data_IF_427839171014
#
_entry.id   IF_427839171014
#
_cell.length_a   1.000
_cell.length_b   1.000
_cell.length_c   1.000
_cell.angle_alpha   90.00
_cell.angle_beta   90.00
_cell.angle_gamma   90.00
#
_symmetry.space_group_name_H-M   'P 1'
#
loop_
_entity.id
_entity.type
_entity.pdbx_description
1 polymer ?
#
# COMPACT_ATOMS: atom_id res chain seq x y z
N UNK A 1 2.17 42.74 26.49
CA UNK A 1 2.13 41.13 26.07
C UNK A 1 3.46 40.48 25.41
N UNK A 2 4.26 40.12 25.97
CA UNK A 2 5.30 39.57 26.11
C UNK A 2 5.16 38.27 24.68
N UNK A 3 5.35 38.73 23.67
CA UNK A 3 5.30 37.43 22.61
C UNK A 3 6.88 36.45 22.82
N UNK A 4 6.99 35.75 23.41
CA UNK A 4 7.91 34.84 23.51
C UNK A 4 8.36 34.07 21.97
N UNK A 5 8.31 34.64 21.01
CA UNK A 5 9.35 34.41 19.85
C UNK A 5 10.11 33.12 20.56
N UNK A 6 9.93 32.00 20.66
CA UNK A 6 11.12 31.06 21.13
C UNK A 6 11.55 30.70 19.36
N UNK A 7 12.90 31.01 19.01
CA UNK A 7 13.65 30.46 18.68
C UNK A 7 13.54 29.44 17.84
N UNK A 8 13.81 29.33 16.31
CA UNK A 8 13.08 27.85 16.02
C UNK A 8 14.49 26.88 16.05
N UNK A 9 14.13 25.77 16.61
CA UNK A 9 15.27 25.06 16.98
C UNK A 9 16.03 24.65 15.25
N UNK A 10 17.03 23.93 15.76
CA UNK A 10 18.36 23.62 13.89
C UNK A 10 16.61 22.50 13.24
N UNK A 11 16.15 21.65 13.79
CA UNK A 11 15.45 20.59 13.47
C UNK A 11 14.48 21.28 12.98
N UNK A 12 14.07 22.18 13.32
CA UNK A 12 12.97 22.99 12.71
C UNK A 12 13.05 23.63 11.53
N UNK A 13 14.08 24.37 11.39
CA UNK A 13 14.79 25.05 9.98
C UNK A 13 15.20 23.96 9.59
N UNK A 14 15.83 22.82 9.70
CA UNK A 14 16.19 21.84 8.42
C UNK A 14 15.10 21.51 7.68
N UNK A 15 14.41 21.02 8.61
CA UNK A 15 12.86 20.47 7.98
C UNK A 15 12.40 21.40 6.68
N UNK A 16 12.51 23.03 7.49
CA UNK A 16 11.90 23.89 6.38
C UNK A 16 12.45 24.05 5.05
N UNK A 17 13.78 23.73 4.91
CA UNK A 17 14.88 23.97 4.40
C UNK A 17 14.81 22.46 3.34
N UNK A 18 14.32 21.31 3.44
CA UNK A 18 14.08 20.44 2.79
C UNK A 18 13.46 20.49 1.26
N UNK A 19 14.25 20.69 0.26
CA UNK A 19 13.62 20.49 -1.05
C UNK A 19 12.91 19.25 -1.42
N UNK A 20 11.82 19.65 -1.56
CA UNK A 20 10.59 18.65 -1.87
C UNK A 20 10.50 18.31 -3.17
N UNK A 21 10.82 18.76 -3.82
CA UNK A 21 10.76 18.75 -5.31
C UNK A 21 11.82 17.89 -6.06
N UNK A 22 12.84 17.96 -5.70
CA UNK A 22 14.41 17.36 -5.57
C UNK A 22 14.13 16.07 -5.02
N UNK A 23 13.65 15.94 -4.01
CA UNK A 23 13.41 14.61 -3.18
C UNK A 23 12.65 13.75 -3.88
N UNK A 24 11.16 14.41 -4.43
CA UNK A 24 10.10 13.68 -4.75
C UNK A 24 10.85 13.48 -6.36
N UNK A 25 11.99 14.16 -6.77
CA UNK A 25 12.36 13.65 -8.22
C UNK A 25 13.32 12.74 -8.05
N UNK A 26 14.14 12.55 -6.89
CA UNK A 26 15.12 11.58 -6.51
C UNK A 26 14.62 10.32 -6.53
N UNK A 27 13.66 10.12 -5.65
CA UNK A 27 12.21 9.08 -5.94
C UNK A 27 11.92 8.65 -7.05
N UNK A 28 11.19 9.23 -7.99
CA UNK A 28 10.91 8.61 -8.73
C UNK A 28 11.55 8.16 -9.79
N UNK A 29 12.98 8.89 -9.82
CA UNK A 29 14.00 8.27 -10.47
C UNK A 29 14.56 6.88 -9.94
N UNK A 30 14.22 6.84 -9.22
CA UNK A 30 14.90 5.02 -8.50
C UNK A 30 13.52 4.59 -9.08
N UNK A 31 12.26 5.06 -8.77
CA UNK A 31 11.35 4.04 -8.99
C UNK A 31 11.27 3.28 -10.42
N UNK A 32 11.53 4.71 -11.29
CA UNK A 32 11.90 4.26 -12.67
C UNK A 32 12.74 3.35 -12.99
N UNK A 33 13.86 3.10 -12.63
CA UNK A 33 14.78 2.28 -12.81
C UNK A 33 14.63 0.88 -11.78
N UNK A 34 13.70 1.55 -10.92
CA UNK A 34 13.27 0.08 -10.26
C UNK A 34 12.24 -0.77 -11.64
N UNK A 35 11.13 -0.06 -12.16
CA UNK A 35 10.65 -1.03 -12.95
C UNK A 35 11.31 -1.25 -14.45
N UNK A 36 12.35 -1.00 -14.82
CA UNK A 36 13.34 -1.06 -16.23
C UNK A 36 14.03 -2.63 -15.39
N UNK A 37 14.55 -2.36 -14.39
CA UNK A 37 15.19 -3.24 -13.96
C UNK A 37 14.44 -4.66 -13.84
N UNK A 38 13.72 -4.62 -13.38
CA UNK A 38 12.27 -5.73 -13.22
C UNK A 38 11.43 -6.11 -14.14
N UNK A 39 11.34 -5.08 -15.31
CA UNK A 39 11.18 -5.78 -16.75
C UNK A 39 12.19 -6.34 -17.48
N UNK A 40 13.48 -6.11 -17.08
CA UNK A 40 14.65 -6.79 -17.37
C UNK A 40 14.88 -7.71 -16.54
N UNK A 41 14.02 -8.74 -16.17
CA UNK A 41 14.16 -9.67 -14.82
C UNK A 41 16.18 -9.53 -13.81
N UNK A 42 16.03 -8.80 -14.15
CA UNK A 42 17.30 -8.83 -13.49
C UNK A 42 17.07 -8.09 -11.62
N UNK A 43 16.16 -9.11 -11.06
CA UNK A 43 16.45 -9.03 -9.36
C UNK A 43 16.89 -8.97 -8.28
N UNK A 44 18.10 -8.72 -8.86
CA UNK A 44 19.41 -8.71 -8.21
C UNK A 44 19.28 -7.23 -8.02
N UNK A 45 19.52 -6.33 -9.27
CA UNK A 45 19.33 -4.49 -9.46
C UNK A 45 17.94 -4.22 -8.66
N UNK A 46 16.90 -4.88 -8.76
CA UNK A 46 15.83 -4.52 -8.21
C UNK A 46 15.87 -4.88 -6.37
N UNK A 47 16.43 -5.96 -5.88
CA UNK A 47 16.96 -5.53 -4.74
C UNK A 47 17.76 -4.64 -4.16
N UNK A 48 19.21 -3.99 -4.90
CA UNK A 48 19.95 -2.83 -4.59
C UNK A 48 19.15 -1.60 -5.12
N UNK A 49 18.05 -1.60 -5.99
CA UNK A 49 17.74 -0.09 -6.23
C UNK A 49 16.71 0.20 -4.87
N UNK A 50 16.10 -0.99 -4.43
CA UNK A 50 14.97 -1.08 -3.43
C UNK A 50 15.67 -0.42 -2.04
N UNK A 51 16.64 -1.14 -1.96
CA UNK A 51 17.78 -0.79 -0.60
C UNK A 51 18.52 0.74 -0.48
N UNK A 52 18.62 1.45 -2.09
CA UNK A 52 19.27 2.59 -2.14
C UNK A 52 17.98 3.73 -1.90
N UNK A 53 16.94 3.27 -2.11
CA UNK A 53 15.56 4.46 -2.23
C UNK A 53 15.23 4.02 -0.56
N UNK A 54 15.07 2.99 0.18
CA UNK A 54 14.49 2.93 1.46
C UNK A 54 15.80 3.39 2.68
N UNK A 55 17.15 2.82 2.14
CA UNK A 55 17.84 4.02 2.89
C UNK A 55 18.30 5.60 2.76
N UNK A 56 17.63 5.80 1.82
CA UNK A 56 18.42 7.75 1.26
C UNK A 56 17.29 8.74 1.95
N UNK A 57 17.78 9.44 2.13
CA UNK A 57 17.25 10.68 3.15
C UNK A 57 15.91 11.25 2.59
N UNK A 58 16.23 11.57 1.11
CA UNK A 58 14.96 11.88 0.68
C UNK A 58 13.50 11.29 0.45
N UNK A 59 13.79 9.81 0.35
CA UNK A 59 12.23 8.80 0.31
C UNK A 59 12.03 8.62 2.25
N UNK A 60 13.29 8.86 3.13
CA UNK A 60 12.52 8.76 4.50
C UNK A 60 12.09 10.12 4.93
N UNK A 61 12.75 11.26 4.28
CA UNK A 61 11.66 12.65 4.57
C UNK A 61 10.42 12.61 3.50
N UNK A 62 10.14 12.38 3.09
CA UNK A 62 9.05 12.02 1.53
C UNK A 62 7.92 10.77 2.86
N UNK A 63 8.34 9.77 3.20
CA UNK A 63 7.73 8.79 4.01
C UNK A 63 6.81 9.52 5.19
N UNK A 64 7.75 10.53 6.16
CA UNK A 64 7.07 11.06 7.31
C UNK A 64 6.64 12.01 6.69
N UNK A 65 6.57 13.39 5.94
CA UNK A 65 5.97 13.83 5.18
C UNK A 65 4.59 13.55 5.04
N UNK A 66 4.39 12.11 4.06
CA UNK A 66 3.33 11.86 4.11
C UNK A 66 2.57 11.07 4.79
N UNK A 67 2.92 10.61 6.16
CA UNK A 67 2.04 10.25 7.13
C UNK A 67 2.08 11.28 7.97
N UNK A 68 2.38 12.65 8.03
CA UNK A 68 2.31 13.77 8.69
C UNK A 68 0.48 14.56 7.84
N UNK A 69 0.70 14.48 6.62
CA UNK A 69 -0.07 15.18 5.90
C UNK A 69 -1.79 14.53 5.33
N UNK A 70 -1.59 13.02 5.74
CA UNK A 70 -3.01 12.32 5.82
C UNK A 70 -3.90 12.28 6.92
N UNK A 71 -5.11 11.69 6.54
CA UNK A 71 -6.57 11.99 7.42
C UNK A 71 -5.49 11.80 9.19
N UNK A 72 -5.21 10.39 8.64
CA UNK A 72 -4.87 9.86 9.98
C UNK A 72 -3.53 10.59 11.14
N UNK A 73 -3.35 11.53 10.11
CA UNK A 73 -2.22 12.34 11.03
C UNK A 73 -1.97 12.55 12.75
N UNK A 74 -3.46 12.97 12.86
CA UNK A 74 -3.55 13.18 14.58
C UNK A 74 -4.46 11.75 15.34
N UNK A 75 -4.30 10.21 14.64
CA UNK A 75 -4.53 9.35 15.12
C UNK A 75 -3.47 8.56 15.38
N UNK A 76 -2.69 8.43 16.94
CA UNK A 76 -1.67 7.75 17.50
C UNK A 76 -1.93 6.19 17.50
N UNK A 77 -1.08 5.75 17.61
CA UNK A 77 -1.01 4.17 17.54
C UNK A 77 -1.05 3.76 19.04
N UNK A 78 -0.29 2.61 19.78
CA UNK A 78 -0.15 2.13 20.74
C UNK A 78 0.53 3.11 21.80
N UNK A 79 1.94 3.91 20.94
CA UNK A 79 2.81 4.55 21.75
C UNK A 79 2.20 5.62 22.21
N UNK A 80 0.69 6.43 21.53
CA UNK A 80 0.73 7.53 22.02
C UNK A 80 1.48 8.97 21.13
N UNK A 81 2.45 8.94 20.42
CA UNK A 81 3.45 9.34 19.98
C UNK A 81 2.76 10.03 18.56
N UNK A 82 2.88 11.49 18.35
CA UNK A 82 2.46 12.03 17.15
C UNK A 82 3.58 13.11 16.89
N UNK A 83 3.42 13.17 15.50
CA UNK A 83 4.67 14.29 14.80
C UNK A 83 4.11 15.34 14.33
N UNK A 84 3.88 16.52 15.16
CA UNK A 84 2.95 17.42 15.09
C UNK A 84 3.82 18.74 14.71
N UNK A 85 4.85 19.40 15.54
CA UNK A 85 5.96 19.96 14.92
C UNK A 85 6.82 19.69 13.73
N UNK A 86 7.35 20.67 13.26
CA UNK A 86 8.58 20.25 12.31
C UNK A 86 9.67 19.77 13.28
N UNK A 87 10.04 20.09 14.02
CA UNK A 87 11.24 19.57 14.36
C UNK A 87 10.89 18.19 14.94
N UNK A 88 10.05 17.71 15.28
CA UNK A 88 9.14 16.26 15.29
C UNK A 88 9.65 15.27 14.19
N UNK A 89 8.95 16.23 13.26
CA UNK A 89 8.79 15.22 11.89
C UNK A 89 10.37 15.20 11.60
N UNK A 90 11.36 16.09 11.38
CA UNK A 90 12.98 16.17 10.88
C UNK A 90 13.66 15.18 12.27
N UNK A 91 13.32 15.34 13.45
CA UNK A 91 13.71 13.95 14.22
C UNK A 91 13.25 12.79 13.60
N UNK A 92 12.12 12.72 13.21
CA UNK A 92 11.88 11.41 12.81
C UNK A 92 11.94 10.29 11.37
N UNK A 93 13.01 11.24 11.07
CA UNK A 93 13.41 11.22 9.70
C UNK A 93 14.55 10.43 9.89
N UNK A 94 15.54 9.96 10.98
CA UNK A 94 16.58 9.83 11.70
C UNK A 94 16.34 8.04 12.35
N UNK A 95 15.12 7.99 12.51
CA UNK A 95 13.97 6.56 12.98
C UNK A 95 13.92 5.78 12.59
N UNK A 96 13.60 6.07 10.93
CA UNK A 96 13.29 5.20 10.19
C UNK A 96 14.65 4.46 9.24
N UNK A 97 14.59 3.49 10.00
CA UNK A 97 16.23 2.93 10.12
C UNK A 97 15.92 1.18 9.82
N UNK A 98 16.35 0.50 9.31
CA UNK A 98 15.97 -1.16 9.26
C UNK A 98 16.52 -1.65 10.45
N UNK A 99 17.64 -1.34 10.55
CA UNK A 99 18.68 -2.10 11.32
C UNK A 99 18.37 -1.54 13.23
N UNK A 100 17.66 -3.06 13.83
CA UNK A 100 17.12 -2.87 14.64
C UNK A 100 15.31 -2.32 15.31
N UNK A 101 15.47 -2.09 13.72
CA UNK A 101 13.71 -1.52 13.71
C UNK A 101 13.07 -3.52 14.47
N UNK A 102 11.68 -3.11 14.67
CA UNK A 102 10.77 -3.77 15.63
C UNK A 102 9.32 -3.39 15.44
N UNK A 103 8.25 -3.61 14.98
CA UNK A 103 7.22 -2.64 14.57
C UNK A 103 6.40 -3.32 16.08
N UNK A 104 6.00 -1.96 16.54
CA UNK A 104 4.92 -2.35 17.43
C UNK A 104 3.70 -2.95 17.43
N UNK A 105 2.84 -3.64 18.42
CA UNK A 105 1.81 -4.02 18.26
C UNK A 105 0.66 -2.66 17.71
N UNK A 106 -0.38 -3.66 16.71
CA UNK A 106 -1.52 -2.42 16.30
C UNK A 106 -2.54 -2.28 17.56
N UNK A 107 -2.93 -0.50 17.69
CA UNK A 107 -3.97 -0.61 17.97
C UNK A 107 -5.20 -0.72 17.96
N UNK A 108 -5.96 -1.58 18.21
CA UNK A 108 -6.83 -1.84 17.70
C UNK A 108 -8.30 -0.84 18.32
N UNK A 109 -9.21 -0.53 16.89
CA UNK A 109 -10.56 0.21 17.01
C UNK A 109 -11.61 0.27 16.23
N UNK A 110 -12.89 0.56 16.58
CA UNK A 110 -13.87 -0.32 15.72
C UNK A 110 -14.41 1.30 15.23
N UNK A 111 -14.91 1.17 14.04
CA UNK A 111 -16.04 2.10 13.45
C UNK A 111 -17.13 1.42 13.01
N UNK A 112 -18.05 2.20 12.92
CA UNK A 112 -19.65 1.69 13.00
C UNK A 112 -19.59 1.96 11.20
N UNK A 113 -20.04 0.76 10.91
CA UNK A 113 -20.80 0.54 9.09
C UNK A 113 -22.50 1.13 9.40
N UNK A 114 -22.80 1.27 8.37
CA UNK A 114 -24.28 1.99 8.27
C UNK A 114 -25.21 0.83 8.30
N UNK A 115 -24.60 -0.43 8.41
CA UNK A 115 -25.87 -1.17 8.56
C UNK A 115 -25.69 -1.37 10.33
N UNK A 116 -25.30 -0.83 11.17
CA UNK A 116 -25.09 -1.58 12.46
C UNK A 116 -23.59 -2.20 13.07
N UNK A 117 -22.85 -3.36 11.76
CA UNK A 117 -22.19 -3.70 12.14
C UNK A 117 -21.03 -2.94 12.79
N UNK A 118 -19.59 -3.33 13.21
CA UNK A 118 -18.35 -2.88 13.32
C UNK A 118 -17.21 -3.49 12.43
N UNK A 119 -16.76 -2.31 11.89
CA UNK A 119 -15.16 -2.49 11.17
C UNK A 119 -14.14 -2.31 11.72
N UNK A 120 -13.43 -3.53 12.19
CA UNK A 120 -12.13 -3.37 13.08
C UNK A 120 -11.12 -2.48 12.23
N UNK A 121 -10.38 -1.71 12.56
CA UNK A 121 -8.95 -0.98 12.07
C UNK A 121 -7.95 -1.15 13.33
N UNK A 122 -7.13 -1.78 12.63
CA UNK A 122 -5.90 -1.43 13.26
C UNK A 122 -4.76 -0.55 12.96
N UNK A 123 -4.54 0.08 14.16
CA UNK A 123 -3.98 1.68 13.82
C UNK A 123 -2.32 1.30 13.93
N UNK A 124 -1.27 1.46 13.16
CA UNK A 124 0.15 1.23 13.99
C UNK A 124 0.41 2.62 13.98
N UNK A 125 1.91 2.96 14.95
CA UNK A 125 2.51 3.95 15.41
C UNK A 125 2.98 4.94 14.27
N UNK A 126 3.71 5.97 14.83
CA UNK A 126 3.58 6.89 13.41
C UNK A 126 4.96 6.28 12.84
N UNK A 127 5.68 5.96 13.30
CA UNK A 127 7.55 5.15 13.29
C UNK A 127 6.60 3.96 12.42
N UNK A 128 5.83 2.84 12.78
CA UNK A 128 5.13 2.23 11.20
C UNK A 128 4.67 2.59 10.34
N UNK A 129 3.89 3.31 10.35
CA UNK A 129 3.23 3.99 8.93
C UNK A 129 4.28 4.62 8.23
N UNK A 130 5.03 5.16 8.63
CA UNK A 130 6.39 5.80 8.29
C UNK A 130 6.95 4.74 7.57
N UNK A 131 7.47 4.10 8.39
CA UNK A 131 8.73 2.65 7.78
C UNK A 131 7.63 1.99 6.55
N UNK A 132 6.27 1.81 6.72
CA UNK A 132 5.62 1.09 5.83
C UNK A 132 5.29 1.95 4.62
N UNK A 133 5.20 3.16 4.45
CA UNK A 133 5.26 3.99 3.60
C UNK A 133 6.67 4.25 2.65
N UNK A 134 7.70 4.12 3.27
CA UNK A 134 9.41 4.27 2.74
C UNK A 134 9.26 2.69 1.91
N UNK A 135 8.81 1.74 2.68
CA UNK A 135 9.12 0.15 1.85
C UNK A 135 7.78 -0.03 0.58
N UNK A 136 6.86 0.46 0.90
CA UNK A 136 5.85 0.99 -0.56
C UNK A 136 6.09 2.07 -1.59
N UNK A 137 7.19 2.78 -0.77
CA UNK A 137 7.65 3.50 -2.21
C UNK A 137 8.94 2.73 -3.15
N UNK A 138 9.65 1.90 -2.52
CA UNK A 138 9.90 0.73 -3.10
C UNK A 138 9.32 -0.35 -4.27
N UNK A 139 8.07 -0.82 -3.50
CA UNK A 139 7.30 -1.57 -4.10
C UNK A 139 5.81 -1.75 -4.71
N UNK A 140 5.71 -0.06 -5.07
CA UNK A 140 4.58 0.21 -5.62
C UNK A 140 5.33 0.56 -7.38
N UNK A 141 6.37 0.82 -7.68
CA UNK A 141 6.78 0.47 -8.88
C UNK A 141 6.58 -1.29 -9.42
N UNK A 142 6.95 -2.18 -8.52
CA UNK A 142 6.88 -3.56 -9.23
C UNK A 142 5.19 -3.69 -9.33
N UNK A 143 4.66 -3.65 -8.11
CA UNK A 143 3.07 -3.75 -8.29
C UNK A 143 2.50 -3.05 -9.40
N UNK A 144 2.71 -1.60 -9.33
CA UNK A 144 1.77 -1.41 -11.15
C UNK A 144 2.11 -1.96 -12.17
N UNK A 145 3.32 -2.48 -12.46
CA UNK A 145 4.33 -3.16 -13.44
C UNK A 145 3.55 -4.32 -13.64
N UNK A 146 3.27 -5.23 -12.25
CA UNK A 146 2.33 -6.48 -12.76
C UNK A 146 0.76 -6.73 -12.72
N UNK A 147 -0.20 -5.72 -12.20
CA UNK A 147 -0.88 -5.17 -12.09
C UNK A 147 -2.10 -5.74 -13.56
N UNK A 148 -3.11 -6.04 -13.10
CA UNK A 148 -4.26 -6.40 -13.89
C UNK A 148 -4.71 -5.23 -14.33
N UNK A 149 -4.98 -5.05 -15.74
CA UNK A 149 -4.93 -3.86 -16.45
C UNK A 149 -6.24 -2.96 -15.84
N UNK A 150 -7.57 -4.02 -15.32
CA UNK A 150 -9.07 -3.36 -15.13
C UNK A 150 -9.29 -3.23 -13.61
N UNK A 151 -7.77 -3.48 -12.96
CA UNK A 151 -7.27 -3.34 -11.67
C UNK A 151 -7.79 -1.81 -11.04
N UNK A 152 -8.42 -0.67 -10.10
CA UNK A 152 -8.57 0.25 -9.76
C UNK A 152 -8.20 0.34 -8.49
N UNK A 153 -8.88 -0.03 -7.27
CA UNK A 153 -8.89 0.12 -6.03
C UNK A 153 -7.27 0.10 -5.45
N UNK A 154 -7.20 1.45 -4.51
CA UNK A 154 -5.81 1.52 -3.58
C UNK A 154 -4.70 1.29 -5.12
N UNK A 155 -4.75 1.99 -5.96
CA UNK A 155 -4.00 2.31 -7.00
C UNK A 155 -3.69 3.43 -7.21
N UNK A 156 -2.37 4.07 -7.51
CA UNK A 156 -2.05 5.78 -7.74
C UNK A 156 -2.66 5.96 -9.29
N UNK A 157 -3.36 7.32 -8.83
CA UNK A 157 -3.83 8.15 -10.22
C UNK A 157 -4.96 7.19 -10.81
N UNK A 158 -5.62 6.27 -10.05
CA UNK A 158 -6.48 5.86 -10.18
C UNK A 158 -8.06 6.11 -9.15
N UNK A 159 -9.11 6.00 -10.20
CA UNK A 159 -10.23 6.30 -9.07
C UNK A 159 -11.37 5.37 -9.12
N UNK A 160 -12.81 5.68 -8.69
CA UNK A 160 -13.87 4.65 -8.91
C UNK A 160 -14.01 5.38 -9.73
N UNK A 161 -14.37 6.53 -10.66
CA UNK A 161 -14.83 7.22 -11.88
C UNK A 161 -14.03 6.44 -12.93
N UNK A 162 -13.05 5.94 -13.44
CA UNK A 162 -11.87 5.25 -14.05
C UNK A 162 -12.58 3.94 -13.78
N UNK A 163 -12.98 2.89 -12.92
CA UNK A 163 -13.59 1.55 -12.93
C UNK A 163 -15.35 1.79 -13.53
N UNK A 164 -15.53 2.93 -13.22
CA UNK A 164 -17.41 3.13 -13.52
C UNK A 164 -17.07 3.25 -15.15
N UNK A 165 -16.32 3.86 -15.46
CA UNK A 165 -16.31 4.21 -17.00
C UNK A 165 -16.38 2.67 -18.01
N UNK A 166 -15.37 2.54 -16.99
CA UNK A 166 -14.62 1.13 -17.85
C UNK A 166 -15.79 -0.03 -17.82
N UNK A 167 -16.80 -0.11 -16.58
CA UNK A 167 -18.02 -0.38 -16.25
C UNK A 167 -18.80 -0.24 -17.62
N UNK A 168 -19.25 1.52 -17.86
CA UNK A 168 -19.63 1.77 -18.98
C UNK A 168 -19.91 1.54 -20.66
N UNK A 169 -18.35 1.56 -20.90
CA UNK A 169 -17.51 0.95 -21.98
C UNK A 169 -17.75 -0.77 -22.50
N UNK A 170 -17.89 -1.56 -21.20
CA UNK A 170 -17.90 -2.56 -21.30
C UNK A 170 -19.40 -2.92 -21.86
N UNK A 171 -20.45 -1.99 -21.31
CA UNK A 171 -21.63 -2.92 -20.91
C UNK A 171 -23.31 -1.57 -22.17
N UNK A 172 -22.99 -0.69 -22.39
CA UNK A 172 -23.40 0.18 -23.17
C UNK A 172 -23.98 0.32 -25.01
N UNK A 173 -22.86 -1.06 -25.05
CA UNK A 173 -23.36 -1.49 -26.92
C UNK A 173 -24.51 -2.41 -27.08
N UNK A 174 -25.10 -2.57 -28.08
CA UNK A 174 -26.34 -3.67 -28.28
C UNK A 174 -25.25 -5.08 -28.60
N UNK A 175 -24.24 -4.95 -28.53
CA UNK A 175 -23.32 -6.62 -28.46
C UNK A 175 -22.66 -6.37 -27.56
N UNK A 176 -22.98 -5.50 -26.17
CA UNK A 176 -22.27 -5.89 -25.16
C UNK A 176 -22.46 -7.29 -24.55
N UNK A 177 -21.98 -7.76 -23.46
CA UNK A 177 -22.14 -8.86 -22.56
C UNK A 177 -23.34 -8.76 -21.83
N UNK A 178 -24.91 -9.74 -22.06
CA UNK A 178 -25.29 -9.74 -21.33
C UNK A 178 -26.14 -9.82 -19.45
N UNK A 179 -24.61 -10.57 -19.18
CA UNK A 179 -24.98 -10.96 -18.09
C UNK A 179 -23.72 -10.37 -17.27
N UNK A 180 -23.68 -10.06 -15.77
CA UNK A 180 -22.85 -9.33 -14.87
C UNK A 180 -23.19 -10.08 -13.99
N UNK A 181 -21.09 -10.45 -13.52
CA UNK A 181 -21.21 -11.52 -12.05
C UNK A 181 -20.86 -10.28 -11.33
N UNK A 182 -21.69 -10.14 -9.97
CA UNK A 182 -20.91 -9.04 -9.16
C UNK A 182 -20.68 -9.91 -7.86
N UNK A 183 -18.81 -9.77 -7.57
CA UNK A 183 -18.58 -10.71 -6.63
C UNK A 183 -17.81 -9.94 -5.59
N UNK A 184 -17.91 -10.13 -4.23
CA UNK A 184 -17.03 -9.49 -3.36
C UNK A 184 -16.22 -10.47 -2.35
N UNK A 185 -15.11 -10.42 -2.04
CA UNK A 185 -14.49 -11.54 -1.60
C UNK A 185 -14.75 -11.30 0.09
N UNK A 186 -15.18 -12.05 0.51
CA UNK A 186 -15.50 -11.81 2.57
C UNK A 186 -14.40 -11.81 3.18
N UNK A 187 -13.73 -10.69 3.96
CA UNK A 187 -12.64 -10.71 4.83
C UNK A 187 -11.67 -11.23 4.20
N UNK A 188 -11.33 -10.57 2.79
CA UNK A 188 -10.30 -10.72 2.16
C UNK A 188 -9.20 -10.21 2.93
N UNK A 189 -8.76 -9.32 3.37
CA UNK A 189 -7.44 -8.62 4.16
C UNK A 189 -7.36 -9.26 5.31
N UNK A 190 -8.40 -10.22 5.54
CA UNK A 190 -7.65 -11.07 6.93
C UNK A 190 -7.94 -12.47 6.87
N UNK A 191 -7.79 -13.14 5.60
CA UNK A 191 -7.31 -14.28 5.41
C UNK A 191 -6.43 -14.66 4.46
N UNK A 192 -5.91 -13.69 4.02
CA UNK A 192 -4.76 -13.68 3.05
C UNK A 192 -3.28 -14.64 4.01
N UNK A 193 -3.03 -15.27 3.44
CA UNK A 193 -1.93 -16.19 3.83
C UNK A 193 -0.66 -15.47 3.70
N UNK A 194 -0.18 -15.57 5.11
CA UNK A 194 1.35 -14.65 5.41
C UNK A 194 2.48 -15.81 4.51
N UNK A 195 2.34 -17.05 4.46
CA UNK A 195 3.12 -17.85 4.00
C UNK A 195 3.14 -17.32 2.49
N UNK A 196 2.17 -17.26 1.61
CA UNK A 196 2.20 -17.00 0.16
C UNK A 196 2.63 -15.23 0.26
N UNK A 197 2.06 -14.47 1.02
CA UNK A 197 2.51 -13.13 0.97
C UNK A 197 3.99 -13.08 1.30
N UNK A 198 4.64 -13.64 2.19
CA UNK A 198 6.48 -14.19 2.30
C UNK A 198 7.10 -14.42 1.13
N UNK A 199 6.89 -15.70 0.56
CA UNK A 199 7.13 -16.09 -0.68
C UNK A 199 7.04 -14.82 -1.85
N UNK A 200 6.09 -14.70 -2.39
CA UNK A 200 5.83 -13.91 -3.39
C UNK A 200 6.19 -12.29 -3.21
N UNK A 201 5.44 -11.39 -2.05
CA UNK A 201 6.07 -9.88 -2.44
C UNK A 201 7.12 -9.69 -2.35
N UNK A 202 8.02 -9.43 -3.45
CA UNK A 202 9.27 -8.81 -3.94
C UNK A 202 9.45 -7.72 -3.01
N UNK A 203 9.62 -7.78 -1.53
CA UNK A 203 10.50 -7.04 -0.67
C UNK A 203 11.62 -7.77 0.47
N UNK A 204 11.73 -7.07 1.17
CA UNK A 204 12.81 -7.62 3.13
C UNK A 204 11.66 -8.48 3.25
N UNK A 205 11.81 -9.74 3.19
CA UNK A 205 10.89 -10.61 4.20
C UNK A 205 11.20 -10.81 5.53
N UNK A 206 12.02 -10.09 5.99
CA UNK A 206 12.21 -9.89 7.64
C UNK A 206 11.21 -9.33 7.86
N UNK A 207 11.46 -7.96 7.55
CA UNK A 207 10.63 -6.89 7.78
C UNK A 207 9.05 -6.87 7.72
N UNK A 208 8.78 -7.59 6.38
CA UNK A 208 7.64 -8.30 6.00
C UNK A 208 6.87 -8.66 7.05
N UNK A 209 7.96 -10.47 7.31
CA UNK A 209 6.97 -10.92 8.64
C UNK A 209 6.62 -10.32 10.06
N UNK A 210 8.00 -9.79 10.42
CA UNK A 210 7.75 -8.88 11.80
C UNK A 210 6.42 -7.39 11.25
N UNK A 211 5.60 -7.37 9.79
CA UNK A 211 4.50 -6.45 10.18
C UNK A 211 3.69 -7.03 10.12
N UNK A 212 3.53 -8.40 9.32
CA UNK A 212 2.50 -9.45 9.69
C UNK A 212 2.11 -10.04 11.00
N UNK A 213 2.93 -10.29 11.82
CA UNK A 213 3.03 -11.21 12.82
C UNK A 213 3.24 -10.12 14.28
N UNK A 214 2.98 -9.05 13.93
CA UNK A 214 3.60 -7.61 15.36
C UNK A 214 1.83 -7.89 16.25
N UNK A 215 0.81 -8.04 15.79
CA UNK A 215 -0.50 -8.45 16.64
C UNK A 215 -0.66 -7.24 16.48
N UNK A 216 -1.87 -7.58 17.37
CA UNK A 216 -2.62 -6.24 18.09
C UNK A 216 -3.19 -6.08 19.38
N UNK A 217 -3.30 -4.85 20.09
CA UNK A 217 -3.64 -4.90 21.19
C UNK A 217 -5.00 -4.20 21.18
N UNK A 218 -5.88 -4.67 22.07
CA UNK A 218 -7.63 -4.42 22.26
C UNK A 218 -7.76 -4.61 23.82
N UNK A 219 -8.69 -3.91 24.53
CA UNK A 219 -8.79 -3.49 25.67
C UNK A 219 -7.42 -3.96 26.40
N UNK A 220 -6.37 -3.86 26.25
CA UNK A 220 -5.17 -3.72 27.24
C UNK A 220 -4.44 -4.94 26.78
N UNK A 221 -5.15 -5.82 26.16
CA UNK A 221 -4.14 -7.55 25.88
C UNK A 221 -3.92 -6.88 24.48
N UNK A 222 -2.89 -7.83 24.33
CA UNK A 222 -2.25 -8.57 22.64
C UNK A 222 -2.56 -9.69 21.95
N UNK A 223 -3.27 -9.83 20.98
CA UNK A 223 -3.78 -10.39 20.19
C UNK A 223 -2.74 -10.97 18.97
N UNK A 224 -2.23 -12.31 19.03
CA UNK A 224 -1.25 -12.54 17.78
C UNK A 224 -2.51 -12.74 16.44
N UNK A 225 -1.47 -11.97 15.79
CA UNK A 225 -1.96 -12.22 13.78
C UNK A 225 -1.80 -13.52 13.26
N UNK A 226 -2.12 -14.37 12.93
CA UNK A 226 -1.76 -15.92 12.14
C UNK A 226 -1.99 -15.77 10.62
N UNK A 227 -2.86 -14.44 10.26
CA UNK A 227 -3.35 -14.91 8.95
C UNK A 227 -3.72 -13.45 8.41
N UNK A 228 -3.67 -12.48 7.26
CA UNK A 228 -4.33 -11.62 6.87
C UNK A 228 -3.20 -10.43 7.17
N UNK A 229 -3.81 -9.02 6.69
CA UNK A 229 -2.74 -7.81 6.51
C UNK A 229 -3.77 -6.98 7.47
N UNK A 230 -3.30 -6.55 8.23
CA UNK A 230 -4.02 -5.23 9.12
C UNK A 230 -4.77 -4.37 8.36
N UNK A 231 -5.93 -4.16 8.35
CA UNK A 231 -6.97 -2.92 8.04
C UNK A 231 -6.32 -1.73 8.61
N UNK A 232 -5.60 -0.89 7.66
CA UNK A 232 -5.47 0.90 8.51
C UNK A 232 -3.94 0.64 8.26
N UNK A 233 -2.71 -0.61 7.94
CA UNK A 233 -2.03 -0.17 7.54
C UNK A 233 -1.44 0.39 6.34
N UNK A 234 -0.33 0.78 6.35
CA UNK A 234 -0.20 1.94 5.13
C UNK A 234 0.39 0.77 3.73
N UNK A 235 1.02 -0.37 3.59
CA UNK A 235 1.22 -1.12 2.92
C UNK A 235 0.34 -2.27 2.46
N UNK A 236 -0.39 -2.66 3.12
CA UNK A 236 -1.63 -3.92 3.23
C UNK A 236 -2.54 -3.24 1.82
N UNK A 237 -3.09 -2.41 1.59
CA UNK A 237 -4.09 -2.64 0.47
C UNK A 237 -3.00 -2.69 -0.76
N UNK A 238 -1.62 -2.25 -0.79
CA UNK A 238 -0.35 -2.51 -2.13
C UNK A 238 -0.37 -4.19 -2.20
N UNK A 239 -0.49 -4.97 -1.19
CA UNK A 239 -0.05 -6.25 -0.84
C UNK A 239 -1.51 -6.98 -1.05
N UNK A 240 -2.38 -6.84 -1.23
CA UNK A 240 -3.89 -7.42 -1.29
C UNK A 240 -4.24 -7.33 -2.45
N UNK A 241 -4.05 -6.02 -3.26
CA UNK A 241 -3.59 -5.84 -4.87
C UNK A 241 -2.92 -6.77 -5.33
N UNK A 242 -1.67 -6.73 -4.99
CA UNK A 242 -0.33 -8.11 -5.48
C UNK A 242 -0.94 -9.31 -5.40
N UNK A 243 -1.55 -10.02 -4.43
CA UNK A 243 -2.35 -10.93 -4.06
C UNK A 243 -3.51 -11.45 -4.98
N UNK A 244 -4.00 -10.36 -5.33
CA UNK A 244 -5.39 -10.66 -6.56
C UNK A 244 -4.55 -10.35 -7.45
N UNK A 245 -3.91 -9.55 -8.39
CA UNK A 245 -3.32 -9.71 -9.53
C UNK A 245 -2.84 -10.93 -10.29
N UNK A 246 -3.75 -10.83 -11.43
CA UNK A 246 -3.39 -12.27 -12.42
C UNK A 246 -4.85 -12.76 -12.65
N UNK A 247 -5.83 -12.45 -11.49
CA UNK A 247 -7.30 -12.61 -12.22
C UNK A 247 -7.87 -12.91 -13.18
N UNK A 248 -7.93 -11.36 -13.58
CA UNK A 248 -8.07 -11.45 -14.92
C UNK A 248 -7.37 -11.91 -16.05
N UNK A 249 -6.02 -12.03 -15.64
CA UNK A 249 -5.74 -13.12 -17.24
C UNK A 249 -6.25 -14.91 -16.83
N UNK A 250 -6.66 -15.07 -15.53
CA UNK A 250 -7.05 -16.42 -15.23
C UNK A 250 -7.88 -16.83 -15.61
N UNK A 251 -9.29 -15.55 -15.65
CA UNK A 251 -10.34 -15.52 -16.09
C UNK A 251 -10.56 -15.81 -17.39
N UNK A 252 -9.62 -15.15 -18.18
CA UNK A 252 -9.63 -14.47 -19.74
C UNK A 252 -9.16 -16.05 -20.15
N UNK A 253 -8.26 -16.82 -19.82
CA UNK A 253 -7.52 -18.33 -19.76
C UNK A 253 -8.48 -19.13 -20.11
N UNK A 254 -9.58 -19.27 -19.71
CA UNK A 254 -10.73 -20.14 -19.00
C UNK A 254 -12.04 -20.17 -20.66
N UNK A 255 -11.98 -18.12 -20.40
CA UNK A 255 -12.90 -18.21 -21.60
C UNK A 255 -12.14 -17.58 -22.49
N UNK A 256 -11.28 -18.28 -23.23
CA UNK A 256 -10.67 -18.25 -24.77
C UNK A 256 -11.26 -18.49 -25.76
N UNK A 257 -11.08 -17.99 -26.78
CA UNK A 257 -11.12 -18.40 -28.00
C UNK A 257 -11.20 -19.87 -28.43
N UNK A 258 -11.95 -20.56 -28.83
CA UNK A 258 -11.87 -22.16 -29.39
C UNK A 258 -12.90 -22.49 -29.95
N UNK A 259 -12.56 -23.61 -31.25
CA UNK A 259 -13.55 -23.99 -31.75
C UNK A 259 -14.58 -25.33 -31.15
N UNK A 260 -15.76 -25.16 -31.45
CA UNK A 260 -16.49 -26.27 -30.90
C UNK A 260 -17.85 -26.79 -31.93
N UNK A 261 -17.97 -28.15 -32.36
CA UNK A 261 -18.52 -28.52 -33.40
C UNK A 261 -18.11 -27.75 -34.90
N UNK A 262 -16.88 -27.35 -35.25
CA UNK A 262 -16.24 -26.75 -36.53
C UNK A 262 -16.67 -25.56 -36.31
N UNK A 263 -17.53 -24.62 -35.68
CA UNK A 263 -17.75 -23.02 -35.34
C UNK A 263 -16.92 -22.65 -34.15
N UNK A 264 -15.97 -21.51 -34.78
CA UNK A 264 -15.28 -20.43 -34.33
C UNK A 264 -16.36 -19.68 -32.88
N UNK A 265 -16.06 -20.15 -31.60
CA UNK A 265 -16.57 -19.66 -30.60
C UNK A 265 -16.39 -18.76 -29.54
N UNK A 266 -15.94 -17.22 -29.93
CA UNK A 266 -15.21 -16.25 -28.83
C UNK A 266 -16.01 -15.65 -27.79
N UNK A 267 -16.15 -15.87 -26.78
CA UNK A 267 -16.66 -15.91 -25.18
C UNK A 267 -16.05 -14.30 -25.24
N UNK A 268 -16.87 -13.79 -24.62
CA UNK A 268 -16.70 -12.29 -24.93
C UNK A 268 -16.88 -11.83 -23.05
N UNK A 269 -15.58 -11.80 -22.21
CA UNK A 269 -15.67 -11.34 -21.02
C UNK A 269 -14.78 -10.13 -20.50
N UNK A 270 -15.26 -9.32 -20.12
CA UNK A 270 -14.96 -7.90 -19.34
C UNK A 270 -14.59 -8.07 -17.91
N UNK A 271 -13.60 -8.05 -16.99
CA UNK A 271 -13.69 -7.83 -15.81
C UNK A 271 -12.71 -6.59 -15.66
N UNK A 272 -13.55 -5.80 -14.42
CA UNK A 272 -13.37 -4.87 -13.61
C UNK A 272 -13.43 -5.06 -12.41
N UNK A 273 -12.61 -4.47 -11.74
CA UNK A 273 -11.70 -5.10 -10.19
C UNK A 273 -11.66 -3.66 -9.77
N UNK A 274 -12.62 -3.47 -7.98
CA UNK A 274 -12.27 -2.28 -7.20
C UNK A 274 -12.35 -2.68 -5.98
N UNK A 275 -10.69 -2.79 -5.59
CA UNK A 275 -10.18 -3.07 -4.32
C UNK A 275 -11.02 -4.74 -4.08
#
# INVERSE_FOLDING_TARGET
MNNNMCAATDAEKLWYQIDWTKAENYVKNLQMRIVKAYKEEKYGKVKSLQYLLTHSFYAKALAVKRVTQNAGKNTAGVDGELWLTASAKFTAISKLQRRGYTPQPLKRVYIPKKNGKKRPLSIPTMTDRAMQTLYKFALEPIAETTADPNSYGFRAKRCTQDAIEQCFTSLNKAKSPKWVLEGDIKGCFDNISHEWIIKNIPMDKELLRKWLECGYIETKVLFPTKTGTPQGSAISPIICNMVLDGLEKAIKNVYHKRTVNGKAYFPKVNFVRYA
#
